data_IF_024395718100
#
_entry.id   IF_024395718100
#
_cell.length_a   1.000
_cell.length_b   1.000
_cell.length_c   1.000
_cell.angle_alpha   90.00
_cell.angle_beta   90.00
_cell.angle_gamma   90.00
#
_symmetry.space_group_name_H-M   'P 1'
#
loop_
_entity.id
_entity.type
_entity.pdbx_description
1 polymer ?
#
# COMPACT_ATOMS: atom_id res chain seq x y z
N UNK A 1 -23.28 8.69 -63.79
CA UNK A 1 -24.04 9.32 -62.34
C UNK A 1 -23.21 7.91 -61.44
N UNK A 2 -22.32 8.66 -60.76
CA UNK A 2 -21.35 7.73 -59.89
C UNK A 2 -21.23 7.88 -58.72
N UNK A 3 -21.78 7.88 -58.10
CA UNK A 3 -22.20 7.72 -56.30
C UNK A 3 -20.97 7.28 -55.85
N UNK A 4 -20.41 8.15 -55.02
CA UNK A 4 -19.08 8.20 -54.17
C UNK A 4 -19.92 8.18 -52.71
N UNK A 5 -19.71 6.68 -52.51
CA UNK A 5 -19.83 6.97 -51.03
C UNK A 5 -18.94 6.64 -50.28
N UNK A 6 -18.34 8.18 -49.00
CA UNK A 6 -17.75 8.35 -48.46
C UNK A 6 -17.91 7.37 -47.51
N UNK A 7 -17.30 7.04 -47.00
CA UNK A 7 -16.81 5.74 -45.64
C UNK A 7 -16.15 6.62 -44.54
N UNK A 8 -16.95 7.16 -43.86
CA UNK A 8 -16.72 7.75 -42.35
C UNK A 8 -15.85 6.18 -41.58
N UNK A 9 -14.70 6.46 -41.17
CA UNK A 9 -14.10 5.97 -40.00
C UNK A 9 -13.48 6.59 -39.17
N UNK A 10 -14.79 6.55 -38.11
CA UNK A 10 -14.83 7.25 -36.71
C UNK A 10 -14.38 6.04 -36.37
N UNK A 11 -12.85 6.47 -35.98
CA UNK A 11 -11.55 5.76 -34.88
C UNK A 11 -12.02 6.27 -33.44
N UNK A 12 -12.99 5.19 -32.87
CA UNK A 12 -13.03 5.77 -31.21
C UNK A 12 -11.73 5.21 -30.69
N UNK A 13 -11.33 6.17 -30.23
CA UNK A 13 -9.81 5.90 -29.13
C UNK A 13 -10.30 6.13 -27.65
N UNK A 14 -10.85 4.95 -27.21
CA UNK A 14 -11.09 4.43 -26.08
C UNK A 14 -10.06 4.71 -25.19
N UNK A 15 -9.80 6.11 -24.53
CA UNK A 15 -9.62 6.29 -22.97
C UNK A 15 -10.77 6.39 -21.78
N UNK A 16 -10.18 4.46 -21.42
CA UNK A 16 -10.90 4.09 -20.89
C UNK A 16 -10.02 3.08 -19.44
N UNK A 17 -9.11 3.69 -19.12
CA UNK A 17 -8.73 2.76 -17.96
C UNK A 17 -8.42 3.74 -16.90
N UNK A 18 -9.04 4.46 -16.59
CA UNK A 18 -7.90 5.31 -14.58
C UNK A 18 -9.58 4.92 -13.65
N UNK A 19 -10.61 4.77 -14.13
CA UNK A 19 -11.73 4.63 -13.14
C UNK A 19 -11.58 2.94 -12.56
N UNK A 20 -11.40 2.03 -13.30
CA UNK A 20 -11.10 0.74 -12.59
C UNK A 20 -10.13 0.63 -11.70
N UNK A 21 -9.09 1.35 -11.69
CA UNK A 21 -8.17 1.38 -10.51
C UNK A 21 -8.36 2.04 -9.42
N UNK A 22 -9.23 3.00 -9.29
CA UNK A 22 -9.79 3.43 -7.99
C UNK A 22 -10.99 2.82 -7.08
N UNK A 23 -11.99 1.82 -8.01
CA UNK A 23 -12.96 1.17 -7.59
C UNK A 23 -12.41 -0.16 -6.59
N UNK A 24 -11.30 -0.89 -7.53
CA UNK A 24 -10.96 -1.59 -6.79
C UNK A 24 -9.78 -1.01 -5.51
N UNK A 25 -9.57 -0.20 -5.10
CA UNK A 25 -9.01 0.09 -4.07
C UNK A 25 -10.24 1.02 -2.51
N UNK A 26 -11.22 0.78 -2.68
CA UNK A 26 -12.50 0.89 -1.84
C UNK A 26 -12.41 -0.42 -1.21
N UNK A 27 -12.43 -1.94 -1.16
CA UNK A 27 -12.15 -2.77 -0.25
C UNK A 27 -10.67 -2.70 -0.09
N UNK A 28 -9.96 -1.90 -0.30
CA UNK A 28 -8.28 -2.32 0.60
C UNK A 28 -7.91 -2.04 1.02
N UNK A 29 -7.35 -2.43 2.39
CA UNK A 29 -7.02 -1.78 3.43
C UNK A 29 -5.10 -2.32 3.72
N UNK A 30 -4.06 -1.16 3.73
CA UNK A 30 -2.76 -1.39 3.58
C UNK A 30 -2.56 -1.18 5.40
N UNK A 31 -1.71 -1.85 5.96
CA UNK A 31 -1.86 -2.07 7.42
C UNK A 31 -0.18 -1.79 7.52
N UNK A 32 0.87 -1.23 8.19
CA UNK A 32 2.13 -1.36 8.11
C UNK A 32 2.47 -1.49 10.01
N UNK A 33 2.91 -2.21 10.70
CA UNK A 33 3.19 -1.98 12.17
C UNK A 33 4.17 -2.33 12.24
N UNK A 34 5.02 -1.84 13.73
CA UNK A 34 6.36 -1.96 13.80
C UNK A 34 6.30 -2.23 15.34
N UNK A 35 6.78 -3.46 15.90
CA UNK A 35 6.78 -3.86 17.33
C UNK A 35 8.06 -4.75 17.43
N UNK A 36 8.16 -3.92 19.01
CA UNK A 36 9.09 -4.28 19.91
C UNK A 36 8.93 -4.20 21.59
N UNK A 37 9.42 -4.47 22.65
CA UNK A 37 9.21 -4.17 24.04
C UNK A 37 9.52 -2.32 24.42
N UNK A 38 9.54 -1.88 23.56
CA UNK A 38 9.99 -0.41 23.80
C UNK A 38 9.30 0.51 22.41
N UNK A 39 9.17 -0.03 21.68
CA UNK A 39 7.99 0.84 20.52
C UNK A 39 6.69 -0.02 20.02
N UNK A 40 5.98 0.41 19.54
CA UNK A 40 4.70 0.24 18.95
C UNK A 40 4.39 1.08 17.61
N UNK A 41 4.42 0.42 16.68
CA UNK A 41 3.85 1.63 15.89
C UNK A 41 2.45 0.61 15.00
N UNK A 42 1.70 1.60 14.46
CA UNK A 42 0.62 1.02 13.33
C UNK A 42 0.23 2.37 12.57
N UNK A 43 -0.01 1.61 11.41
CA UNK A 43 -0.11 2.38 10.29
C UNK A 43 -1.46 1.85 9.74
N UNK A 44 -2.59 2.32 9.26
CA UNK A 44 -3.56 2.03 8.68
C UNK A 44 -4.15 2.71 7.36
N UNK A 45 -4.03 2.49 6.04
CA UNK A 45 -4.42 3.29 5.09
C UNK A 45 -5.71 2.75 4.73
N UNK A 46 -6.69 3.36 4.14
CA UNK A 46 -8.20 2.90 3.60
C UNK A 46 -8.44 3.61 3.22
N UNK A 47 -9.42 4.02 2.26
CA UNK A 47 -10.33 5.13 1.86
C UNK A 47 -9.97 6.31 2.16
N UNK A 48 -8.95 6.80 1.25
CA UNK A 48 -7.96 7.92 1.22
C UNK A 48 -8.25 8.61 3.07
N UNK A 49 -7.99 8.06 4.02
CA UNK A 49 -8.00 8.39 5.21
C UNK A 49 -6.83 7.47 5.84
N UNK A 50 -5.59 7.79 6.15
CA UNK A 50 -4.54 7.15 7.67
C UNK A 50 -5.15 7.15 9.04
N UNK A 51 -5.19 5.89 9.48
CA UNK A 51 -4.50 5.86 10.69
C UNK A 51 -3.52 5.95 11.46
N UNK A 52 -2.94 6.70 12.35
CA UNK A 52 -1.44 6.54 13.18
C UNK A 52 -1.45 6.16 14.35
N UNK A 53 -0.89 4.86 15.29
CA UNK A 53 -0.72 5.15 16.39
C UNK A 53 0.27 4.62 16.48
N UNK A 54 1.22 5.78 17.56
CA UNK A 54 2.79 5.72 18.22
C UNK A 54 2.27 5.31 19.61
N UNK A 55 2.45 4.35 19.89
CA UNK A 55 2.33 3.57 21.03
C UNK A 55 1.22 2.34 21.54
N UNK A 56 1.52 1.58 22.67
CA UNK A 56 0.69 0.41 22.64
C UNK A 56 -0.78 1.07 23.22
N UNK A 57 -0.90 2.23 23.91
CA UNK A 57 -2.20 2.67 24.74
C UNK A 57 -2.53 3.96 24.26
N UNK A 58 -1.93 4.39 23.23
CA UNK A 58 -1.99 5.59 22.71
C UNK A 58 -3.53 5.29 21.88
N UNK A 59 -4.38 6.31 21.48
CA UNK A 59 -5.40 6.52 20.73
C UNK A 59 -4.84 6.95 19.03
N UNK A 60 -5.38 5.96 18.13
CA UNK A 60 -5.11 6.72 17.16
C UNK A 60 -5.73 8.04 16.21
N UNK A 61 -4.60 8.52 15.76
CA UNK A 61 -5.12 9.69 15.11
C UNK A 61 -5.38 9.74 13.96
N UNK A 62 -6.52 9.71 13.47
CA UNK A 62 -7.23 9.78 11.62
C UNK A 62 -6.99 11.07 10.95
N UNK A 63 -6.20 10.40 10.23
CA UNK A 63 -6.00 11.97 8.44
C UNK A 63 -6.72 11.96 7.52
N UNK A 64 -7.05 12.53 6.69
CA UNK A 64 -7.50 12.41 5.27
C UNK A 64 -6.35 13.30 4.24
N UNK A 65 -6.08 11.91 3.63
CA UNK A 65 -5.22 11.80 2.65
C UNK A 65 -5.41 12.68 1.42
N UNK A 66 -4.23 13.84 1.02
CA UNK A 66 -4.48 14.68 -0.18
C UNK A 66 -4.57 13.84 -1.08
N UNK A 67 -4.89 14.30 -2.10
CA UNK A 67 -5.33 13.55 -3.62
C UNK A 67 -4.03 13.03 -4.28
N UNK A 68 -3.02 13.46 -4.36
CA UNK A 68 -1.44 13.64 -4.07
C UNK A 68 -1.00 12.10 -3.47
N UNK A 69 -1.53 12.26 -2.63
CA UNK A 69 -0.68 11.25 -1.50
C UNK A 69 -1.28 9.91 -1.34
N UNK A 70 -2.58 10.20 -1.82
CA UNK A 70 -3.12 8.43 -2.19
C UNK A 70 -2.91 8.32 -3.60
N UNK A 71 -2.70 9.10 -4.67
CA UNK A 71 -2.34 8.33 -6.04
C UNK A 71 -1.15 8.03 -5.89
N UNK A 72 -0.18 8.98 -4.92
CA UNK A 72 1.29 8.34 -5.12
C UNK A 72 1.19 6.79 -4.04
N UNK A 73 0.60 6.32 -3.19
CA UNK A 73 0.19 4.98 -2.35
C UNK A 73 -0.22 4.35 -3.18
N UNK A 74 -1.26 4.26 -4.03
CA UNK A 74 -1.87 3.59 -5.08
C UNK A 74 -0.97 3.26 -6.65
N UNK A 75 -0.08 3.90 -6.80
CA UNK A 75 0.27 3.66 -7.51
C UNK A 75 2.03 2.53 -7.06
N UNK A 76 1.95 2.92 -6.07
CA UNK A 76 3.05 2.06 -5.41
C UNK A 76 2.54 0.66 -4.92
N UNK A 77 1.55 0.74 -4.92
CA UNK A 77 0.50 -0.92 -3.95
C UNK A 77 0.33 -1.44 -5.66
N UNK A 78 -0.18 -0.71 -6.68
CA UNK A 78 -0.46 -1.60 -8.01
C UNK A 78 1.15 -2.07 -8.74
N UNK A 79 2.02 -2.15 -8.33
CA UNK A 79 3.26 -2.59 -8.26
C UNK A 79 3.59 -4.10 -7.84
N UNK A 80 2.66 -4.30 -6.38
CA UNK A 80 2.99 -5.04 -5.77
C UNK A 80 2.35 -6.70 -6.45
N UNK A 81 2.63 -7.51 -6.58
CA UNK A 81 2.40 -8.93 -6.88
C UNK A 81 1.86 -9.74 -5.10
N UNK A 82 0.24 -9.51 -4.99
CA UNK A 82 -0.03 -9.72 -3.73
C UNK A 82 0.52 -10.65 -3.35
N UNK A 83 0.55 -12.24 -4.15
CA UNK A 83 0.46 -13.67 -3.50
C UNK A 83 1.61 -14.09 -3.48
N UNK A 84 2.64 -13.19 -3.79
CA UNK A 84 4.37 -13.08 -3.08
C UNK A 84 4.56 -12.38 -1.68
N UNK A 85 3.61 -11.69 -1.39
CA UNK A 85 3.99 -11.33 0.26
C UNK A 85 3.95 -12.28 1.11
N UNK A 86 3.23 -13.24 1.54
CA UNK A 86 3.82 -14.10 2.22
C UNK A 86 5.14 -14.89 2.32
N UNK A 87 5.42 -14.99 0.77
CA UNK A 87 7.25 -15.51 0.68
C UNK A 87 8.44 -14.16 0.94
N UNK A 88 7.75 -12.84 1.13
CA UNK A 88 8.86 -12.40 1.18
C UNK A 88 9.71 -11.71 2.30
N UNK A 89 11.11 -12.11 2.20
CA UNK A 89 12.58 -12.11 3.16
C UNK A 89 12.88 -10.39 3.13
N UNK A 90 12.94 -9.85 4.31
CA UNK A 90 14.07 -8.90 4.56
C UNK A 90 15.16 -9.15 4.34
N UNK A 91 16.06 -7.76 4.01
CA UNK A 91 17.61 -7.80 4.12
C UNK A 91 18.11 -8.33 4.77
N UNK A 92 17.61 -8.24 6.32
CA UNK A 92 18.19 -8.10 7.39
C UNK A 92 17.47 -9.03 8.99
N UNK A 93 18.33 -9.84 9.66
CA UNK A 93 17.74 -10.71 10.52
C UNK A 93 17.87 -10.09 12.08
N UNK A 94 17.87 -8.88 12.52
CA UNK A 94 18.49 -8.03 13.47
C UNK A 94 17.26 -8.42 14.72
N UNK A 95 15.89 -8.83 13.84
CA UNK A 95 14.62 -8.67 14.78
C UNK A 95 15.13 -10.16 15.80
N UNK A 96 15.87 -11.00 15.18
CA UNK A 96 16.06 -12.34 15.84
C UNK A 96 16.93 -12.08 17.33
N UNK A 97 17.63 -11.10 17.35
CA UNK A 97 18.27 -10.97 18.87
C UNK A 97 18.33 -9.54 19.10
N UNK A 98 17.12 -9.20 19.40
CA UNK A 98 16.53 -7.67 19.34
C UNK A 98 17.23 -6.59 18.89
N UNK A 99 17.94 -6.82 18.32
CA UNK A 99 18.82 -5.36 17.28
C UNK A 99 17.57 -4.54 16.31
N UNK A 100 16.68 -5.01 16.25
CA UNK A 100 15.05 -4.58 15.63
C UNK A 100 14.18 -4.81 16.06
N UNK A 101 13.16 -3.88 15.60
CA UNK A 101 11.87 -4.18 16.41
C UNK A 101 10.75 -5.06 14.69
N UNK A 102 10.33 -6.04 15.16
CA UNK A 102 9.26 -6.38 14.12
C UNK A 102 8.63 -5.66 13.18
N UNK A 103 9.02 -5.59 11.67
CA UNK A 103 8.20 -4.64 10.71
C UNK A 103 7.25 -5.70 10.31
N UNK A 104 5.97 -5.48 9.49
CA UNK A 104 5.21 -6.63 9.19
C UNK A 104 4.44 -5.65 8.19
N UNK A 105 3.94 -6.01 6.70
CA UNK A 105 2.72 -5.73 6.21
C UNK A 105 1.89 -6.52 6.00
N UNK A 106 0.77 -6.24 6.44
CA UNK A 106 -0.42 -6.76 6.20
C UNK A 106 -1.61 -5.86 5.00
N UNK A 107 -1.80 -6.42 3.97
CA UNK A 107 -2.96 -6.05 3.10
C UNK A 107 -4.47 -6.71 2.92
N UNK A 108 -5.13 -6.13 3.03
CA UNK A 108 -6.44 -6.76 2.75
C UNK A 108 -7.14 -6.34 1.85
N UNK A 109 -7.51 -7.06 0.54
CA UNK A 109 -7.93 -6.67 -0.17
C UNK A 109 -8.55 -7.90 -0.61
N UNK A 110 -10.44 -7.50 -0.34
CA UNK A 110 -12.03 -8.00 -1.16
C UNK A 110 -11.43 -9.64 -0.08
N UNK A 111 -11.68 -9.33 1.16
CA UNK A 111 -11.27 -10.34 2.48
C UNK A 111 -10.54 -11.07 2.51
N UNK A 112 -9.73 -11.46 1.24
CA UNK A 112 -8.43 -11.72 1.39
C UNK A 112 -7.03 -11.07 2.05
N UNK A 113 -6.16 -12.03 3.11
CA UNK A 113 -5.29 -11.29 3.82
C UNK A 113 -4.07 -11.67 2.99
N UNK A 114 -2.96 -10.77 2.64
CA UNK A 114 -1.86 -11.24 2.24
C UNK A 114 -0.98 -10.47 3.45
N UNK A 115 0.12 -11.08 4.28
CA UNK A 115 0.74 -10.37 5.13
C UNK A 115 2.25 -10.89 4.87
N UNK A 116 2.98 -10.21 5.30
CA UNK A 116 4.91 -10.79 5.09
C UNK A 116 4.89 -11.73 6.56
N UNK A 117 6.14 -12.13 6.81
CA UNK A 117 6.10 -13.30 7.35
C UNK A 117 7.28 -12.16 8.89
N UNK A 118 7.17 -10.94 8.63
CA UNK A 118 7.97 -10.29 9.54
C UNK A 118 9.35 -9.75 9.11
N UNK A 119 10.07 -8.41 9.25
CA UNK A 119 11.46 -8.32 8.81
C UNK A 119 11.48 -6.96 9.41
N UNK A 120 12.98 -6.51 9.63
CA UNK A 120 13.26 -5.57 10.88
C UNK A 120 12.81 -4.17 10.27
N UNK A 121 12.18 -3.28 11.03
CA UNK A 121 11.80 -2.01 11.04
C UNK A 121 12.87 -1.49 10.31
N UNK A 122 12.26 -0.79 9.44
CA UNK A 122 13.67 0.04 9.06
C UNK A 122 14.04 -0.75 7.42
N UNK A 123 14.31 -1.83 7.21
CA UNK A 123 14.69 -2.98 6.40
C UNK A 123 13.83 -3.97 5.54
N UNK A 124 12.87 -3.40 5.05
CA UNK A 124 11.81 -3.78 4.69
C UNK A 124 11.97 -4.74 3.31
N UNK A 125 11.29 -5.80 2.85
CA UNK A 125 11.93 -6.83 1.34
C UNK A 125 11.69 -5.31 0.40
N UNK A 126 12.43 -5.63 -0.86
CA UNK A 126 12.74 -4.71 -1.66
C UNK A 126 11.71 -4.75 -2.33
N UNK A 127 10.84 -5.41 -2.85
CA UNK A 127 9.52 -5.66 -3.68
C UNK A 127 8.74 -4.48 -3.25
N UNK A 128 8.55 -4.67 -1.33
CA UNK A 128 7.10 -3.87 -1.31
C UNK A 128 8.35 -2.30 -0.34
N UNK A 129 9.11 -1.85 -0.47
CA UNK A 129 10.21 -1.07 0.49
C UNK A 129 9.59 0.41 0.23
N UNK A 130 9.04 0.89 -1.21
CA UNK A 130 8.60 1.93 -1.95
C UNK A 130 7.32 2.25 -0.60
N UNK A 131 6.52 1.09 -0.60
CA UNK A 131 5.10 1.49 -0.31
C UNK A 131 5.34 1.17 0.96
N UNK A 132 6.25 0.30 1.78
CA UNK A 132 5.93 0.80 3.30
C UNK A 132 6.92 1.94 3.65
N UNK A 133 7.53 2.15 2.83
CA UNK A 133 7.96 3.45 3.38
C UNK A 133 7.63 5.19 3.07
N UNK A 134 6.18 5.05 2.41
CA UNK A 134 5.34 5.51 2.36
C UNK A 134 3.97 5.55 3.56
N UNK A 135 4.07 4.53 3.84
CA UNK A 135 3.06 4.10 5.35
C UNK A 135 4.19 4.93 6.89
N UNK A 136 5.60 3.94 6.55
CA UNK A 136 6.28 4.49 7.37
C UNK A 136 6.31 5.97 7.67
N UNK A 137 6.31 6.99 6.65
CA UNK A 137 6.60 8.51 6.88
C UNK A 137 5.49 8.75 7.83
N UNK A 138 4.56 8.44 7.59
CA UNK A 138 2.74 9.12 8.94
C UNK A 138 3.02 8.86 9.94
N UNK A 139 4.24 7.95 10.58
CA UNK A 139 4.77 8.10 11.76
C UNK A 139 5.89 9.02 11.99
N UNK A 140 6.48 9.90 11.42
CA UNK A 140 7.13 10.60 11.53
C UNK A 140 6.26 12.51 11.79
N UNK A 141 5.70 12.70 11.99
CA UNK A 141 4.69 13.82 11.91
C UNK A 141 3.91 13.92 13.45
#
# INVERSE_FOLDING_TARGET
MRILSLLLLTIFIGTSCSSQKTSDMTSTQMEYSAVSRGLYKLVIVQNKTVSVTNGKNTQPVVTNLSDAKWKEIVAEFSKINLESIPTLKGPTEKRFYDGAAIGNLKIVKNQKIYETPGFDNGYPPKEIEKLVNLLVDFTKE
#
